data_IF_137736984992
#
_entry.id   IF_137736984992
#
_cell.length_a   1.000
_cell.length_b   1.000
_cell.length_c   1.000
_cell.angle_alpha   90.00
_cell.angle_beta   90.00
_cell.angle_gamma   90.00
#
_symmetry.space_group_name_H-M   'P 1'
#
loop_
_entity.id
_entity.type
_entity.pdbx_description
1 polymer ?
#
# COMPACT_ATOMS: atom_id res chain seq x y z
N UNK A 1 -24.90 -20.78 -36.08
CA UNK A 1 -25.81 -19.47 -35.63
C UNK A 1 -24.91 -18.59 -34.50
N UNK A 2 -24.23 -17.35 -35.18
CA UNK A 2 -23.37 -16.97 -33.87
C UNK A 2 -24.03 -15.83 -33.11
N UNK A 3 -23.72 -16.16 -32.04
CA UNK A 3 -24.58 -15.54 -31.17
C UNK A 3 -23.25 -13.87 -31.05
N UNK A 4 -23.45 -12.67 -31.21
CA UNK A 4 -23.06 -11.74 -31.05
C UNK A 4 -23.17 -11.31 -29.54
N UNK A 5 -22.07 -11.26 -28.97
CA UNK A 5 -22.84 -10.88 -27.82
C UNK A 5 -22.26 -9.24 -27.73
N UNK A 6 -23.16 -9.05 -27.69
CA UNK A 6 -23.26 -7.10 -27.41
C UNK A 6 -22.28 -6.64 -26.10
N UNK A 7 -21.37 -6.10 -25.92
CA UNK A 7 -20.73 -5.72 -25.03
C UNK A 7 -21.82 -3.92 -24.24
N UNK A 8 -23.06 -4.68 -23.62
CA UNK A 8 -23.55 -3.34 -23.24
C UNK A 8 -22.81 -2.92 -22.26
N UNK A 9 -22.54 -1.66 -21.97
CA UNK A 9 -21.28 -0.84 -21.35
C UNK A 9 -21.02 -1.62 -20.15
N UNK A 10 -20.23 -2.37 -19.72
CA UNK A 10 -19.98 -2.29 -18.08
C UNK A 10 -19.90 -1.09 -17.31
N UNK A 11 -20.44 -0.89 -16.52
CA UNK A 11 -20.53 0.41 -15.48
C UNK A 11 -18.84 -0.26 -14.92
N UNK A 12 -17.70 1.44 -15.09
CA UNK A 12 -17.00 1.64 -14.66
C UNK A 12 -16.81 0.91 -13.34
N UNK A 13 -15.85 0.11 -13.01
CA UNK A 13 -15.78 -0.81 -12.08
C UNK A 13 -15.03 0.06 -11.34
N UNK A 14 -15.11 1.21 -10.11
CA UNK A 14 -14.11 1.59 -9.28
C UNK A 14 -13.14 0.73 -8.64
N UNK A 15 -11.91 0.43 -9.26
CA UNK A 15 -11.16 -0.39 -8.44
C UNK A 15 -10.55 0.27 -6.77
N UNK A 16 -11.06 0.02 -5.72
CA UNK A 16 -10.87 0.72 -4.44
C UNK A 16 -9.16 0.32 -4.05
N UNK A 17 -8.31 1.32 -3.77
CA UNK A 17 -6.96 0.54 -3.23
C UNK A 17 -7.50 1.05 -1.67
N UNK A 18 -7.29 -0.55 -1.43
CA UNK A 18 -7.69 -0.60 0.40
C UNK A 18 -6.93 0.07 1.20
N UNK A 19 -5.57 -0.17 0.75
CA UNK A 19 -4.03 0.45 1.81
C UNK A 19 -4.42 2.08 2.02
N UNK A 20 -4.81 2.54 0.74
CA UNK A 20 -4.51 4.35 0.33
C UNK A 20 -6.01 4.54 1.64
N UNK A 21 -7.41 3.98 0.91
CA UNK A 21 -8.48 4.24 1.86
C UNK A 21 -8.19 4.10 3.07
N UNK A 22 -7.70 2.74 3.67
CA UNK A 22 -7.33 2.64 5.31
C UNK A 22 -6.31 3.88 5.50
N UNK A 23 -5.31 3.64 5.33
CA UNK A 23 -4.17 4.71 5.74
C UNK A 23 -4.94 6.38 5.66
N UNK A 24 -5.95 6.84 4.77
CA UNK A 24 -6.34 7.77 4.86
C UNK A 24 -7.82 8.34 5.85
N UNK A 25 -8.16 6.82 6.34
CA UNK A 25 -9.27 6.84 7.64
C UNK A 25 -8.35 6.84 9.14
N UNK A 26 -6.79 6.75 9.16
CA UNK A 26 -5.83 7.11 10.04
C UNK A 26 -6.50 8.95 10.49
N UNK A 27 -6.34 9.26 11.79
CA UNK A 27 -6.28 10.45 11.82
C UNK A 27 -4.86 11.27 11.58
N UNK A 28 -4.77 12.13 11.90
CA UNK A 28 -3.42 13.25 10.96
C UNK A 28 -2.11 13.30 11.43
N UNK A 29 -2.36 13.00 12.58
CA UNK A 29 -1.15 12.60 13.46
C UNK A 29 -0.57 10.58 13.46
N UNK A 30 -1.63 10.08 13.91
CA UNK A 30 -0.88 8.64 13.13
C UNK A 30 -0.61 8.85 11.77
N UNK A 31 -1.42 8.92 10.66
CA UNK A 31 -0.69 9.63 9.32
C UNK A 31 0.39 10.06 9.36
N UNK A 32 0.73 11.09 10.02
CA UNK A 32 2.40 11.53 9.91
C UNK A 32 3.04 10.88 10.26
N UNK A 33 3.28 10.03 11.31
CA UNK A 33 3.36 9.31 12.52
C UNK A 33 3.99 7.89 11.53
N UNK A 34 3.02 7.56 10.66
CA UNK A 34 2.91 6.11 9.82
C UNK A 34 4.10 6.76 8.74
N UNK A 35 4.10 8.02 7.78
CA UNK A 35 4.72 8.43 6.90
C UNK A 35 6.40 8.51 7.16
N UNK A 36 6.51 8.86 8.75
CA UNK A 36 7.52 9.55 9.04
C UNK A 36 8.60 8.03 9.58
N UNK A 37 7.61 6.73 9.80
CA UNK A 37 8.43 5.48 9.99
C UNK A 37 8.30 5.16 8.28
N UNK A 38 7.80 5.24 7.78
CA UNK A 38 7.87 4.57 6.04
C UNK A 38 9.10 5.37 5.79
N UNK A 39 9.51 6.70 5.91
CA UNK A 39 10.48 7.33 5.45
C UNK A 39 12.01 6.90 6.10
N UNK A 40 11.60 6.77 7.47
CA UNK A 40 13.12 6.07 7.79
C UNK A 40 13.72 4.98 7.34
N UNK A 41 12.54 3.62 7.40
CA UNK A 41 12.77 2.57 6.50
C UNK A 41 13.13 2.49 4.89
N UNK A 42 12.31 3.60 4.54
CA UNK A 42 12.35 3.53 3.14
C UNK A 42 13.90 4.14 3.18
N UNK A 43 14.60 4.47 4.28
CA UNK A 43 16.02 5.04 3.81
C UNK A 43 17.11 3.59 4.30
N UNK A 44 16.27 3.32 4.98
CA UNK A 44 17.55 2.00 5.49
C UNK A 44 17.55 0.99 4.77
N UNK A 45 15.99 0.82 3.97
CA UNK A 45 16.13 -0.78 3.21
C UNK A 45 16.08 -0.54 1.89
N UNK A 46 15.28 0.54 1.28
CA UNK A 46 14.80 0.66 0.01
C UNK A 46 15.52 2.41 -0.73
N UNK A 47 16.88 2.49 -0.31
CA UNK A 47 17.34 3.70 -0.36
C UNK A 47 17.15 4.00 -2.11
N UNK A 48 16.98 3.25 -2.95
CA UNK A 48 16.61 3.37 -4.40
C UNK A 48 15.23 3.44 -5.03
N UNK A 49 14.53 3.61 -3.61
CA UNK A 49 12.99 3.91 -3.96
C UNK A 49 12.03 3.04 -4.52
N UNK A 50 11.16 3.24 -5.18
CA UNK A 50 10.44 3.13 -6.15
C UNK A 50 9.64 1.50 -5.96
N UNK A 51 10.22 0.17 -6.90
CA UNK A 51 10.13 -1.10 -6.60
C UNK A 51 10.65 -1.86 -5.04
N UNK A 52 11.84 -1.27 -4.56
CA UNK A 52 12.04 -1.88 -3.67
C UNK A 52 11.44 -1.69 -2.08
N UNK A 53 10.30 -0.18 -2.27
CA UNK A 53 9.81 -0.02 -1.63
C UNK A 53 8.65 -0.76 -1.43
N UNK A 54 8.14 -1.56 -2.55
CA UNK A 54 6.86 -1.95 -2.96
C UNK A 54 7.08 -3.06 -2.51
N UNK A 55 8.26 -3.76 -2.67
CA UNK A 55 8.86 -4.96 -2.24
C UNK A 55 9.16 -5.06 -0.90
N UNK A 56 9.09 -4.27 0.08
CA UNK A 56 9.22 -3.93 1.23
C UNK A 56 8.24 -3.98 1.82
N UNK A 57 7.14 -3.19 1.73
CA UNK A 57 5.46 -3.21 1.97
C UNK A 57 5.42 -4.73 1.90
N UNK A 58 5.69 -5.62 0.60
CA UNK A 58 4.72 -6.91 0.53
C UNK A 58 5.70 -7.54 1.68
N UNK A 59 6.71 -7.76 1.43
CA UNK A 59 7.54 -8.52 3.13
C UNK A 59 7.02 -8.45 4.42
N UNK A 60 6.56 -7.01 4.57
CA UNK A 60 6.21 -6.55 5.91
C UNK A 60 4.93 -6.99 6.13
N UNK A 61 3.92 -6.76 4.72
CA UNK A 61 2.68 -7.39 5.53
C UNK A 61 2.53 -8.78 5.53
N UNK A 62 3.60 -9.52 5.01
CA UNK A 62 3.58 -11.02 4.69
C UNK A 62 4.53 -11.73 5.52
N UNK A 63 5.50 -10.81 6.80
CA UNK A 63 5.66 -11.53 7.49
C UNK A 63 5.25 -12.16 8.23
N UNK A 64 6.04 -13.10 9.47
CA UNK A 64 5.71 -14.21 10.17
C UNK A 64 4.76 -13.73 11.23
N UNK A 65 3.90 -14.80 11.62
CA UNK A 65 3.28 -14.09 12.94
C UNK A 65 3.80 -14.23 13.90
N UNK A 66 4.64 -13.75 14.00
CA UNK A 66 5.24 -13.62 15.90
C UNK A 66 4.25 -13.04 16.54
N UNK A 67 4.36 -13.24 17.77
CA UNK A 67 3.88 -11.99 19.05
C UNK A 67 4.17 -10.93 19.17
N UNK A 68 5.62 -10.60 18.63
CA UNK A 68 6.05 -9.36 18.92
C UNK A 68 5.53 -8.33 18.01
N UNK A 69 5.31 -8.58 16.97
CA UNK A 69 4.55 -7.94 15.64
C UNK A 69 3.24 -7.79 15.53
N UNK A 70 3.48 -6.20 16.01
CA UNK A 70 1.55 -5.72 15.77
C UNK A 70 1.22 -5.99 14.12
N UNK A 71 0.75 -6.81 14.09
CA UNK A 71 0.33 -7.07 12.46
C UNK A 71 -0.69 -5.74 11.97
N UNK A 72 -1.29 -4.96 13.00
CA UNK A 72 -2.63 -3.27 12.59
C UNK A 72 -1.40 -2.62 12.40
N UNK A 73 -0.10 -2.10 12.90
CA UNK A 73 0.93 -1.82 12.50
C UNK A 73 1.74 -2.18 11.18
N UNK A 74 1.88 -3.07 10.88
CA UNK A 74 2.89 -3.13 10.04
C UNK A 74 2.20 -3.64 8.84
N UNK A 75 0.32 -3.31 8.55
CA UNK A 75 -0.07 -3.27 7.62
C UNK A 75 -0.64 -2.08 7.08
N UNK A 76 -0.63 -1.23 8.17
CA UNK A 76 -1.13 0.23 7.85
C UNK A 76 0.91 0.81 7.47
N UNK A 77 2.27 0.24 8.12
CA UNK A 77 3.08 0.87 7.37
C UNK A 77 3.60 0.21 6.21
N UNK A 78 3.13 -0.90 5.78
CA UNK A 78 2.87 -1.45 4.40
C UNK A 78 2.57 -0.79 3.27
N UNK A 79 0.66 -0.15 3.67
CA UNK A 79 -0.10 1.28 3.39
C UNK A 79 1.28 2.27 2.79
N UNK A 80 1.64 2.73 4.04
CA UNK A 80 2.08 4.15 3.38
C UNK A 80 3.53 4.04 2.93
N UNK A 81 4.16 3.26 2.60
CA UNK A 81 5.46 2.37 2.02
C UNK A 81 4.98 2.47 0.51
N UNK A 82 3.87 1.69 0.37
CA UNK A 82 3.66 1.47 -1.11
C UNK A 82 3.20 3.11 -1.34
N UNK A 83 2.35 4.06 -1.12
CA UNK A 83 2.28 5.27 -1.32
C UNK A 83 3.25 5.75 -1.37
N UNK A 84 4.47 5.67 -0.87
CA UNK A 84 5.52 6.79 -0.85
C UNK A 84 6.11 6.19 -2.43
N UNK A 85 6.30 4.81 -2.65
CA UNK A 85 6.82 4.32 -4.43
C UNK A 85 5.13 4.73 -4.94
N UNK A 86 4.64 5.25 -5.20
CA UNK A 86 3.87 5.27 -6.13
C UNK A 86 4.20 6.86 -6.17
N UNK A 87 4.36 7.76 -5.26
CA UNK A 87 4.73 9.12 -5.18
C UNK A 87 5.70 9.62 -5.58
N UNK A 88 7.25 8.70 -5.76
CA UNK A 88 8.40 8.53 -6.20
C UNK A 88 8.51 7.89 -7.54
N UNK A 89 7.20 7.07 -8.10
CA UNK A 89 7.20 7.21 -9.62
C UNK A 89 6.70 8.47 -10.17
N UNK A 90 6.18 9.45 -10.01
CA UNK A 90 5.61 10.56 -10.16
C UNK A 90 6.19 11.83 -10.62
#
# INVERSE_FOLDING_TARGET
>A
MAHARRQEGQPACKIIDFDEAWLNACDAEQRADLMAEAKLLAGAFAPSGGADLVRLAAELSAGRRDEEMNRAHARRLAAALKRLGKAEKA
#
